data_IF_020484171310
#
_entry.id   IF_020484171310
#
_cell.length_a   1.000
_cell.length_b   1.000
_cell.length_c   1.000
_cell.angle_alpha   90.00
_cell.angle_beta   90.00
_cell.angle_gamma   90.00
#
_symmetry.space_group_name_H-M   'P 1'
#
loop_
_entity.id
_entity.type
_entity.pdbx_description
1 polymer ?
#
# COMPACT_ATOMS: atom_id res chain seq x y z
N UNK A 1 -11.61 -19.15 20.45
CA UNK A 1 -10.94 -18.58 19.29
C UNK A 1 -11.11 -19.40 18.12
N UNK A 2 -11.87 -19.28 16.89
CA UNK A 2 -11.62 -19.54 15.08
C UNK A 2 -10.51 -19.25 14.92
N UNK A 3 -9.59 -20.22 14.68
CA UNK A 3 -8.47 -20.00 13.95
C UNK A 3 -8.44 -19.76 12.61
N UNK A 4 -8.15 -18.75 12.34
CA UNK A 4 -8.02 -17.93 10.79
C UNK A 4 -6.88 -19.07 9.31
N UNK A 5 -8.04 -19.07 8.59
CA UNK A 5 -6.99 -19.66 7.84
C UNK A 5 -5.83 -18.76 7.22
N UNK A 6 -4.57 -19.77 7.10
CA UNK A 6 -3.22 -19.03 6.60
C UNK A 6 -3.32 -17.84 5.73
N UNK A 7 -4.31 -18.52 4.57
CA UNK A 7 -4.59 -17.60 3.27
C UNK A 7 -5.55 -16.59 3.28
N UNK A 8 -6.70 -17.01 4.83
CA UNK A 8 -7.44 -15.96 5.13
C UNK A 8 -6.97 -14.91 5.78
N UNK A 9 -5.96 -15.33 6.91
CA UNK A 9 -4.95 -14.48 7.50
C UNK A 9 -4.28 -12.84 6.39
N UNK A 10 -3.60 -13.84 5.51
CA UNK A 10 -2.61 -13.13 4.55
C UNK A 10 -3.86 -12.15 3.74
N UNK A 11 -4.59 -12.39 3.79
CA UNK A 11 -6.05 -11.41 3.14
C UNK A 11 -6.14 -10.12 3.86
N UNK A 12 -6.20 -10.52 4.96
CA UNK A 12 -6.44 -9.58 6.33
C UNK A 12 -5.26 -8.46 6.06
N UNK A 13 -4.14 -9.27 5.84
CA UNK A 13 -2.56 -8.70 6.53
C UNK A 13 -2.06 -7.77 4.67
N UNK A 14 -2.63 -8.55 3.71
CA UNK A 14 -2.79 -7.29 2.34
C UNK A 14 -3.45 -6.00 2.87
N UNK A 15 -4.78 -6.08 2.93
CA UNK A 15 -5.94 -4.88 3.95
C UNK A 15 -5.42 -3.76 4.18
N UNK A 16 -4.79 -4.52 5.78
CA UNK A 16 -4.01 -4.03 6.37
C UNK A 16 -3.15 -2.77 5.96
N UNK A 17 -2.09 -3.33 5.14
CA UNK A 17 -0.68 -2.95 4.88
C UNK A 17 -1.23 -1.69 3.38
N UNK A 18 -2.16 -1.85 2.83
CA UNK A 18 -2.66 -1.24 1.60
C UNK A 18 -3.40 0.13 2.55
N UNK A 19 -3.98 0.11 3.76
CA UNK A 19 -4.78 1.03 4.38
C UNK A 19 -3.52 1.98 5.42
N UNK A 20 -2.16 1.18 5.57
CA UNK A 20 -1.30 1.92 6.15
C UNK A 20 -0.44 2.70 4.96
N UNK A 21 -0.40 2.65 3.41
CA UNK A 21 0.36 3.18 2.43
C UNK A 21 -0.81 4.27 2.41
N UNK A 22 -1.99 4.27 2.26
CA UNK A 22 -2.98 5.29 2.14
C UNK A 22 -2.94 6.34 3.30
N UNK A 23 -2.83 5.87 4.82
CA UNK A 23 -2.82 6.65 5.71
C UNK A 23 -1.24 7.56 5.46
N UNK A 24 -0.29 6.83 4.80
CA UNK A 24 0.85 7.18 4.49
C UNK A 24 0.63 8.84 3.49
N UNK A 25 0.43 8.24 2.30
CA UNK A 25 -0.34 9.29 1.85
C UNK A 25 -1.12 10.64 2.70
N UNK A 26 -1.84 10.18 3.13
CA UNK A 26 -3.03 11.32 3.52
C UNK A 26 -1.66 12.33 4.64
N UNK A 27 -0.87 11.60 5.33
CA UNK A 27 0.10 12.22 6.18
C UNK A 27 1.08 12.89 5.23
N UNK A 28 1.53 12.80 3.62
CA UNK A 28 2.54 13.10 2.83
C UNK A 28 1.71 14.26 2.75
N UNK A 29 0.60 14.54 2.08
CA UNK A 29 0.09 15.89 1.76
C UNK A 29 -0.11 17.00 2.74
N UNK A 30 -0.44 16.56 3.84
CA UNK A 30 -0.61 17.35 5.12
C UNK A 30 0.85 17.83 5.35
N UNK A 31 1.40 17.12 5.57
CA UNK A 31 3.09 17.45 5.55
C UNK A 31 3.67 17.92 4.51
N UNK A 32 3.11 18.04 3.57
CA UNK A 32 3.47 18.99 2.13
C UNK A 32 2.69 20.37 2.44
N UNK A 33 1.59 19.93 2.86
CA UNK A 33 0.56 21.45 2.77
C UNK A 33 1.44 22.18 3.41
N UNK A 34 1.85 21.94 4.76
CA UNK A 34 1.57 22.73 6.02
C UNK A 34 3.65 23.04 6.09
N UNK A 35 4.53 22.82 5.59
CA UNK A 35 5.77 22.83 6.03
C UNK A 35 5.93 23.00 4.09
N UNK A 36 5.57 22.33 3.22
CA UNK A 36 6.62 22.41 1.95
C UNK A 36 7.89 21.67 2.01
N UNK A 37 7.53 20.30 2.65
CA UNK A 37 8.70 19.47 2.21
C UNK A 37 8.85 18.56 1.12
N UNK A 38 8.08 18.67 0.49
CA UNK A 38 8.11 17.84 -1.00
C UNK A 38 9.40 18.47 -1.87
N UNK A 39 10.21 18.57 -2.29
CA UNK A 39 11.01 18.84 -3.32
C UNK A 39 10.19 18.19 -4.61
N UNK A 40 10.44 18.71 -5.54
CA UNK A 40 10.17 17.98 -7.34
C UNK A 40 10.57 16.64 -7.52
N UNK A 41 10.68 15.83 -7.68
CA UNK A 41 10.31 14.20 -7.82
C UNK A 41 10.33 13.70 -6.51
N UNK A 42 10.05 14.34 -5.03
CA UNK A 42 10.07 13.49 -3.81
C UNK A 42 8.99 12.43 -3.77
N UNK A 43 8.06 12.77 -4.67
CA UNK A 43 6.52 12.30 -4.80
C UNK A 43 6.53 11.12 -5.38
N UNK A 44 6.77 11.16 -6.71
CA UNK A 44 7.53 10.26 -7.22
C UNK A 44 9.11 8.90 -6.68
N UNK A 45 9.66 9.70 -5.92
CA UNK A 45 10.35 8.71 -5.43
C UNK A 45 9.73 8.08 -4.62
N UNK A 46 8.70 8.73 -3.48
CA UNK A 46 7.81 7.84 -2.57
C UNK A 46 7.18 6.84 -2.92
N UNK A 47 6.63 7.11 -4.24
CA UNK A 47 5.83 5.78 -5.07
C UNK A 47 7.35 4.92 -5.92
N UNK A 48 8.15 5.01 -5.88
CA UNK A 48 9.06 4.23 -6.52
C UNK A 48 9.37 3.37 -4.84
N UNK A 49 9.30 3.96 -4.09
CA UNK A 49 10.08 3.08 -2.57
C UNK A 49 8.63 1.75 -2.36
N UNK A 50 6.81 2.30 -2.20
CA UNK A 50 5.98 2.21 -2.13
C UNK A 50 5.80 1.10 -3.24
N UNK A 51 6.41 0.71 -4.58
CA UNK A 51 6.47 -0.23 -5.42
C UNK A 51 7.26 -1.28 -5.52
N UNK A 52 8.45 -0.68 -4.81
CA UNK A 52 9.24 -1.92 -4.23
C UNK A 52 9.02 -3.19 -3.24
N UNK A 53 8.58 -2.47 -2.70
CA UNK A 53 8.22 -3.47 -1.47
C UNK A 53 6.77 -4.01 -1.85
N UNK A 54 6.33 -4.49 -3.08
CA UNK A 54 5.27 -5.45 -3.39
C UNK A 54 5.28 -6.62 -2.95
N UNK A 55 4.69 -7.80 -3.09
CA UNK A 55 5.07 -9.10 -2.98
C UNK A 55 5.19 -9.48 -4.34
N UNK A 56 4.50 -9.20 -5.41
CA UNK A 56 4.84 -9.77 -6.65
C UNK A 56 6.30 -9.36 -6.82
N UNK A 57 6.54 -8.30 -6.92
CA UNK A 57 8.30 -7.55 -7.13
C UNK A 57 9.07 -8.08 -6.32
N UNK A 58 8.79 -7.97 -5.23
CA UNK A 58 9.96 -8.73 -3.79
C UNK A 58 10.30 -10.82 -4.73
N UNK A 59 9.04 -11.40 -4.69
CA UNK A 59 9.29 -12.87 -5.09
C UNK A 59 9.63 -12.83 -6.75
N UNK A 60 9.39 -11.74 -7.74
CA UNK A 60 10.07 -12.13 -8.94
C UNK A 60 11.45 -12.02 -8.79
N UNK A 61 12.02 -11.28 -8.14
CA UNK A 61 13.37 -10.62 -7.42
C UNK A 61 13.95 -12.13 -6.82
N UNK A 62 13.44 -12.12 -6.04
CA UNK A 62 14.05 -13.15 -4.96
C UNK A 62 14.13 -14.90 -5.61
N UNK A 63 12.59 -15.38 -6.40
CA UNK A 63 12.29 -16.70 -6.18
C UNK A 63 11.88 -16.96 -7.85
N UNK A 64 12.18 -15.51 -9.11
CA UNK A 64 11.80 -15.51 -10.29
C UNK A 64 10.08 -16.42 -10.36
N UNK A 65 9.34 -16.21 -9.57
CA UNK A 65 7.96 -16.61 -9.74
C UNK A 65 7.27 -16.09 -8.39
N UNK A 66 6.05 -15.77 -8.98
CA UNK A 66 5.17 -15.19 -8.35
C UNK A 66 3.98 -16.08 -7.54
N UNK A 67 3.50 -16.12 -6.64
CA UNK A 67 2.44 -17.14 -5.74
C UNK A 67 1.49 -16.25 -5.21
N UNK A 68 0.63 -15.80 -5.91
CA UNK A 68 -0.83 -14.76 -4.86
C UNK A 68 -1.29 -15.23 -3.71
N UNK A 69 -1.22 -16.10 -3.15
CA UNK A 69 -1.56 -16.82 -1.69
C UNK A 69 -1.27 -16.56 -0.89
N UNK A 70 0.33 -16.27 -1.37
CA UNK A 70 1.73 -16.25 -0.22
C UNK A 70 2.00 -14.49 0.23
N UNK A 71 0.85 -14.02 -0.93
CA UNK A 71 1.02 -12.86 -0.15
C UNK A 71 0.56 -11.93 1.22
N UNK A 72 1.38 -10.85 1.44
CA UNK A 72 1.31 -10.43 2.77
C UNK A 72 1.29 -9.06 2.96
N UNK A 73 1.58 -8.03 1.83
CA UNK A 73 1.83 -6.51 2.08
C UNK A 73 1.12 -5.94 0.67
N UNK A 74 0.50 -7.37 -0.14
CA UNK A 74 -0.16 -7.01 -1.38
C UNK A 74 0.66 -6.50 -2.14
N UNK A 75 0.17 -6.10 -4.34
CA UNK A 75 1.18 -5.87 -5.10
C UNK A 75 1.52 -4.61 -5.19
N UNK A 76 2.71 -4.30 -5.83
CA UNK A 76 2.95 -3.19 -6.37
C UNK A 76 2.44 -1.86 -6.53
N UNK A 77 1.79 -2.62 -7.60
CA UNK A 77 0.36 -1.46 -7.99
C UNK A 77 -0.56 -1.52 -6.84
N UNK A 78 -1.29 -2.30 -6.36
CA UNK A 78 -2.36 -1.95 -5.19
C UNK A 78 -1.74 -0.61 -4.28
N UNK A 79 -0.56 -0.95 -3.68
CA UNK A 79 0.50 0.14 -2.93
C UNK A 79 0.34 1.25 -3.56
N UNK A 80 1.17 1.29 -4.56
CA UNK A 80 1.18 2.28 -5.01
C UNK A 80 -0.37 3.47 -5.37
N UNK A 81 -1.80 2.49 -5.93
CA UNK A 81 -2.74 2.78 -5.99
C UNK A 81 -3.41 3.59 -4.71
N UNK A 82 -3.13 2.84 -3.32
CA UNK A 82 -3.43 3.32 -2.11
C UNK A 82 -2.91 4.32 -1.44
N UNK A 83 -1.17 4.68 -1.68
CA UNK A 83 -0.76 5.59 -1.36
C UNK A 83 -1.33 6.53 -2.10
N UNK A 84 -1.40 7.01 -3.27
CA UNK A 84 -1.88 8.15 -4.40
C UNK A 84 -2.91 8.67 -4.20
N UNK A 85 -4.25 7.35 -3.72
CA UNK A 85 -5.64 7.60 -3.24
C UNK A 85 -5.04 8.39 -1.65
N UNK A 86 -4.60 8.60 -0.84
CA UNK A 86 -4.59 9.03 0.07
C UNK A 86 -3.56 10.22 0.08
N UNK A 87 -2.78 10.67 -0.76
CA UNK A 87 -2.03 11.67 -0.58
C UNK A 87 -2.74 12.02 -1.82
N UNK A 88 -3.32 12.33 -2.71
CA UNK A 88 -4.31 13.00 -3.50
C UNK A 88 -5.66 13.73 -2.80
N UNK A 89 -6.30 12.79 -2.06
CA UNK A 89 -7.44 13.03 -1.00
C UNK A 89 -7.30 13.89 0.13
N UNK A 90 -6.27 13.89 0.37
CA UNK A 90 -5.98 14.14 2.39
C UNK A 90 -6.42 14.03 3.48
N UNK A 91 -7.80 12.58 2.96
CA UNK A 91 -8.76 12.31 3.86
C UNK A 91 -8.80 10.54 4.26
N UNK A 92 -8.54 10.29 5.47
CA UNK A 92 -8.32 9.20 5.80
C UNK A 92 -9.81 8.69 6.11
N UNK A 93 -11.25 9.11 5.73
CA UNK A 93 -12.26 8.67 5.48
C UNK A 93 -12.12 7.65 3.75
N UNK A 94 -11.29 7.99 3.35
CA UNK A 94 -11.00 7.28 1.92
C UNK A 94 -9.87 6.10 1.84
N UNK A 95 -9.34 5.80 3.10
CA UNK A 95 -8.24 5.09 3.48
C UNK A 95 -9.16 3.26 3.95
N UNK A 96 -10.53 3.22 3.26
CA UNK A 96 -11.18 2.25 3.86
C UNK A 96 -10.87 0.76 2.93
N UNK A 97 -9.54 -0.08 2.97
CA UNK A 97 -9.49 -1.21 2.31
C UNK A 97 -9.75 -2.14 2.60
N UNK A 98 -11.01 -2.40 3.75
CA UNK A 98 -11.93 -3.64 4.31
C UNK A 98 -13.04 -3.55 3.62
N UNK A 99 -13.70 -2.22 3.23
CA UNK A 99 -15.17 -2.03 1.99
C UNK A 99 -14.79 -2.10 0.55
N UNK A 100 -13.25 -2.35 0.16
CA UNK A 100 -13.11 -2.13 -1.14
C UNK A 100 -13.33 -3.73 -1.89
N UNK A 101 -14.37 -3.57 -2.56
CA UNK A 101 -14.68 -4.59 -3.32
C UNK A 101 -13.47 -5.40 -3.96
N UNK A 102 -12.62 -4.85 -4.75
CA UNK A 102 -11.74 -5.25 -5.57
C UNK A 102 -10.39 -4.53 -4.77
N UNK A 103 -9.15 -5.32 -4.38
CA UNK A 103 -7.76 -4.69 -4.52
C UNK A 103 -7.02 -5.49 -5.34
#
# INVERSE_FOLDING_TARGET
>A
MRRVSRAEANRLSVRMELQADCFAGVWGHHADRFRRILEPGDLEEALRAVSAIGDDRIMKQTRGTVVPDAFTQGTSEQRVRWFRRGFEAGDPNRCDTFRAPEL
#
